data_IF_673558828448
#
_entry.id   IF_673558828448
#
_cell.length_a   1.000
_cell.length_b   1.000
_cell.length_c   1.000
_cell.angle_alpha   90.00
_cell.angle_beta   90.00
_cell.angle_gamma   90.00
#
_symmetry.space_group_name_H-M   'P 1'
#
loop_
_entity.id
_entity.type
_entity.pdbx_description
1 polymer ?
#
# COMPACT_ATOMS: atom_id res chain seq x y z
N UNK A 1 -19.13 -53.02 23.32
CA UNK A 1 -19.78 -52.18 22.56
C UNK A 1 -18.95 -50.72 22.76
N UNK A 2 -19.50 -49.76 21.84
CA UNK A 2 -19.09 -48.14 22.63
C UNK A 2 -17.75 -47.54 22.79
N UNK A 3 -18.04 -47.03 21.24
CA UNK A 3 -17.10 -45.63 21.15
C UNK A 3 -16.32 -45.09 21.02
N UNK A 4 -15.06 -45.48 19.90
CA UNK A 4 -14.15 -44.42 18.81
C UNK A 4 -14.81 -42.88 19.09
N UNK A 5 -15.00 -42.20 20.42
CA UNK A 5 -15.06 -40.50 19.90
C UNK A 5 -14.24 -39.30 20.13
N UNK A 6 -13.93 -38.98 18.83
CA UNK A 6 -14.15 -37.59 18.03
C UNK A 6 -12.24 -37.04 18.74
N UNK A 7 -10.99 -37.52 18.34
CA UNK A 7 -10.12 -36.78 18.01
C UNK A 7 -9.93 -36.04 16.91
N UNK A 8 -10.66 -35.75 16.03
CA UNK A 8 -10.74 -35.31 14.60
C UNK A 8 -11.33 -33.82 14.42
N UNK A 9 -12.21 -33.30 15.63
CA UNK A 9 -12.68 -31.93 15.56
C UNK A 9 -12.09 -30.76 16.57
N UNK A 10 -11.34 -30.23 15.97
CA UNK A 10 -9.86 -29.59 16.14
C UNK A 10 -8.92 -29.23 14.96
N UNK A 11 -9.39 -29.16 14.19
CA UNK A 11 -9.18 -28.63 13.08
C UNK A 11 -8.98 -27.31 13.02
N UNK A 12 -8.38 -26.88 13.57
CA UNK A 12 -8.60 -24.97 14.24
C UNK A 12 -9.43 -24.51 12.74
N UNK A 13 -10.55 -23.95 13.18
CA UNK A 13 -10.94 -23.03 12.34
C UNK A 13 -10.68 -21.75 12.82
N UNK A 14 -9.53 -21.18 12.26
CA UNK A 14 -8.98 -20.16 12.55
C UNK A 14 -9.71 -19.33 11.37
N UNK A 15 -10.95 -19.16 11.79
CA UNK A 15 -11.13 -17.80 11.22
C UNK A 15 -10.39 -16.75 11.55
N UNK A 16 -9.39 -16.15 10.38
CA UNK A 16 -8.46 -14.81 10.66
C UNK A 16 -9.47 -13.64 10.74
N UNK A 17 -9.86 -13.14 12.18
CA UNK A 17 -9.97 -12.26 12.54
C UNK A 17 -9.47 -11.09 11.62
N UNK A 18 -9.24 -10.69 10.24
CA UNK A 18 -8.97 -9.55 10.05
C UNK A 18 -9.72 -8.62 10.03
N UNK A 19 -9.61 -7.49 11.05
CA UNK A 19 -10.22 -6.29 11.22
C UNK A 19 -10.05 -5.11 9.93
N UNK A 20 -9.25 -5.14 9.80
CA UNK A 20 -9.07 -4.22 8.68
C UNK A 20 -8.59 -4.33 7.01
N UNK A 21 -8.85 -4.60 6.14
CA UNK A 21 -8.16 -4.60 4.69
C UNK A 21 -7.49 -3.91 3.93
N UNK A 22 -7.01 -4.05 3.25
CA UNK A 22 -6.58 -2.77 2.00
C UNK A 22 -7.67 -3.35 0.41
N UNK A 23 -7.50 -2.12 0.10
CA UNK A 23 -8.58 -2.59 -1.50
C UNK A 23 -7.98 -1.10 -2.30
N UNK A 24 -6.83 -1.89 -3.53
CA UNK A 24 -6.24 -1.34 -4.21
C UNK A 24 -6.72 -1.86 -5.74
N UNK A 25 -6.54 -0.42 -6.78
CA UNK A 25 -6.67 -0.87 -8.07
C UNK A 25 -5.60 -2.06 -8.74
N UNK A 26 -6.51 -3.29 -9.19
CA UNK A 26 -6.04 -4.18 -9.82
C UNK A 26 -5.34 -3.48 -11.13
N UNK A 27 -5.46 -2.69 -11.99
CA UNK A 27 -5.61 -2.28 -12.79
C UNK A 27 -4.24 -1.23 -12.75
N UNK A 28 -4.11 -0.04 -11.57
CA UNK A 28 -2.57 0.69 -11.73
C UNK A 28 -2.19 -0.38 -10.57
N UNK A 29 -1.54 -1.43 -10.35
CA UNK A 29 -0.13 -1.82 -9.64
C UNK A 29 0.32 -0.90 -8.33
N UNK A 30 0.44 0.68 -8.90
CA UNK A 30 1.23 1.22 -8.06
C UNK A 30 0.26 1.32 -6.47
N UNK A 31 -0.82 1.10 -6.60
CA UNK A 31 -1.86 1.76 -5.89
C UNK A 31 -1.97 0.65 -4.91
N UNK A 32 -1.26 -0.67 -5.08
CA UNK A 32 -1.43 -1.89 -4.36
C UNK A 32 0.50 -1.75 -3.58
N UNK A 33 0.89 -1.59 -4.47
CA UNK A 33 2.81 -1.01 -4.05
C UNK A 33 2.64 -0.25 -3.14
N UNK A 34 2.17 0.96 -2.71
CA UNK A 34 2.50 1.84 -1.78
C UNK A 34 1.14 1.06 -0.36
N UNK A 35 0.83 0.46 -0.30
CA UNK A 35 0.08 -0.22 0.38
C UNK A 35 1.03 -1.62 1.40
N UNK A 36 2.03 -2.07 0.59
CA UNK A 36 2.54 -3.47 1.22
C UNK A 36 3.73 -3.22 2.12
N UNK A 37 4.18 -1.93 2.40
CA UNK A 37 4.89 -2.27 4.18
C UNK A 37 3.93 -2.22 5.31
N UNK A 38 3.03 -1.62 4.55
CA UNK A 38 1.67 -1.79 6.14
C UNK A 38 0.82 -2.73 5.80
N UNK A 39 0.37 -3.61 4.85
CA UNK A 39 -0.02 -4.66 4.74
C UNK A 39 0.40 -6.07 5.59
N UNK A 40 2.25 -6.00 5.27
CA UNK A 40 3.06 -6.49 5.78
C UNK A 40 3.14 -6.47 7.50
N UNK A 41 2.99 -5.86 8.17
CA UNK A 41 2.79 -4.95 9.96
C UNK A 41 1.46 -5.35 10.36
N UNK A 42 0.61 -5.19 9.63
CA UNK A 42 -1.00 -5.07 10.08
C UNK A 42 -1.54 -6.85 9.81
N UNK A 43 -1.02 -7.33 9.36
CA UNK A 43 -1.31 -8.67 8.56
C UNK A 43 -2.55 -8.55 7.74
N UNK A 44 -2.94 -7.38 7.17
CA UNK A 44 -4.05 -6.80 6.46
C UNK A 44 -3.99 -7.43 5.27
N UNK A 45 -4.57 -8.35 4.11
CA UNK A 45 -4.84 -8.38 2.86
C UNK A 45 -5.19 -7.66 2.26
N UNK A 46 -4.28 -7.50 0.77
CA UNK A 46 -4.45 -6.23 -0.17
C UNK A 46 -5.52 -7.33 -1.12
N UNK A 47 -6.48 -6.78 -1.20
CA UNK A 47 -7.59 -6.96 -2.45
C UNK A 47 -7.76 -6.32 -3.22
N UNK A 48 -7.93 -6.59 -4.57
CA UNK A 48 -7.75 -6.04 -6.26
C UNK A 48 -9.18 -5.79 -6.21
N UNK A 49 -9.62 -4.54 -6.96
CA UNK A 49 -10.83 -4.23 -7.96
C UNK A 49 -10.56 -3.35 -8.48
N UNK A 50 -11.44 -3.51 -9.60
CA UNK A 50 -11.20 -2.64 -11.14
C UNK A 50 -11.83 -1.04 -10.47
N UNK A 51 -11.49 -0.46 -11.67
CA UNK A 51 -12.06 1.32 -11.27
C UNK A 51 -13.31 1.23 -11.09
N UNK A 52 -14.85 0.82 -11.94
CA UNK A 52 -15.85 1.05 -11.94
C UNK A 52 -16.27 -0.68 -11.49
N UNK A 53 -15.80 -1.72 -11.10
CA UNK A 53 -16.29 -2.95 -11.00
C UNK A 53 -15.50 -3.55 -10.10
N UNK A 54 -16.25 -4.82 -9.25
CA UNK A 54 -15.17 -5.60 -8.79
C UNK A 54 -15.98 -6.78 -8.68
N UNK A 55 -14.82 -7.83 -8.84
CA UNK A 55 -15.57 -9.49 -9.39
C UNK A 55 -15.87 -10.08 -8.49
N UNK A 56 -16.47 -11.25 -8.54
CA UNK A 56 -17.29 -12.30 -7.47
C UNK A 56 -16.06 -13.40 -6.24
N UNK A 57 -14.76 -13.62 -7.05
CA UNK A 57 -14.05 -13.79 -6.28
C UNK A 57 -13.68 -12.83 -4.69
N UNK A 58 -13.32 -11.53 -5.41
CA UNK A 58 -13.00 -10.38 -4.41
C UNK A 58 -14.13 -10.24 -3.03
N UNK A 59 -15.19 -10.14 -3.92
CA UNK A 59 -16.41 -10.24 -2.95
C UNK A 59 -16.52 -11.14 -2.03
N UNK A 60 -16.37 -12.37 -2.35
CA UNK A 60 -16.22 -13.64 -1.57
C UNK A 60 -15.48 -13.18 -0.43
N UNK A 61 -14.60 -13.07 -1.12
CA UNK A 61 -13.18 -12.78 -0.21
C UNK A 61 -13.58 -11.84 1.28
N UNK A 62 -14.20 -10.76 0.99
CA UNK A 62 -14.39 -9.96 1.49
C UNK A 62 -15.39 -10.43 2.67
N UNK A 63 -16.44 -11.30 2.01
CA UNK A 63 -17.29 -11.72 2.66
C UNK A 63 -16.73 -12.91 3.82
N UNK A 64 -15.64 -13.45 3.85
CA UNK A 64 -15.25 -14.58 4.24
C UNK A 64 -14.19 -14.08 5.61
N UNK A 65 -13.37 -13.07 4.99
CA UNK A 65 -12.64 -12.10 6.00
C UNK A 65 -13.28 -10.96 6.87
N UNK A 66 -14.85 -11.04 6.62
CA UNK A 66 -15.70 -10.00 7.78
C UNK A 66 -15.33 -8.85 8.22
N UNK A 67 -14.25 -7.87 7.30
CA UNK A 67 -13.57 -6.91 8.07
C UNK A 67 -14.96 -5.89 8.65
N UNK A 68 -14.22 -4.99 10.11
CA UNK A 68 -14.75 -3.88 9.69
C UNK A 68 -14.49 -2.74 9.10
N UNK A 69 -13.71 -2.54 8.76
CA UNK A 69 -12.96 -1.54 8.35
C UNK A 69 -12.00 -1.82 6.43
N UNK A 70 -12.45 -1.24 5.60
CA UNK A 70 -12.03 -1.00 3.91
C UNK A 70 -11.06 0.22 4.09
N UNK A 71 -9.17 -0.06 4.09
CA UNK A 71 -9.06 0.98 3.66
C UNK A 71 -8.72 0.87 1.84
N UNK A 72 -9.39 1.67 1.18
CA UNK A 72 -9.44 2.30 -0.24
C UNK A 72 -8.17 3.16 -0.59
N UNK A 73 -7.25 2.79 -1.40
CA UNK A 73 -6.17 3.09 -1.74
C UNK A 73 -6.61 3.63 -3.33
N UNK A 74 -6.17 5.07 -3.52
CA UNK A 74 -6.60 5.87 -4.53
C UNK A 74 -7.74 6.29 -4.41
N UNK A 75 -7.49 7.47 -5.59
CA UNK A 75 -9.09 8.26 -6.01
C UNK A 75 -10.14 7.73 -6.55
N UNK A 76 -11.61 8.56 -6.85
CA UNK A 76 -12.25 7.68 -7.27
C UNK A 76 -12.28 7.16 -9.25
N UNK A 77 -11.61 7.52 -9.41
CA UNK A 77 -10.40 7.30 -10.90
C UNK A 77 -10.09 5.55 -10.80
N UNK A 78 -9.30 5.56 -9.59
CA UNK A 78 -9.06 4.46 -9.68
C UNK A 78 -9.45 2.97 -8.68
N UNK A 79 -10.54 3.58 -7.92
CA UNK A 79 -11.82 2.76 -7.48
C UNK A 79 -12.66 3.87 -7.31
N UNK A 80 -13.80 3.41 -8.29
CA UNK A 80 -15.19 4.73 -7.68
C UNK A 80 -15.86 4.28 -6.64
N UNK A 81 -16.68 4.96 -6.32
CA UNK A 81 -17.58 5.24 -5.11
C UNK A 81 -18.90 3.82 -5.76
N UNK A 82 -18.58 3.33 -6.41
CA UNK A 82 -19.78 2.39 -6.82
C UNK A 82 -19.08 1.21 -6.52
N UNK A 83 -18.10 0.85 -6.74
CA UNK A 83 -17.64 -0.41 -6.26
C UNK A 83 -17.45 -0.21 -4.68
N UNK A 84 -17.15 0.59 -3.88
CA UNK A 84 -17.13 0.76 -2.65
C UNK A 84 -18.81 0.57 -2.02
N UNK A 85 -19.61 1.19 -2.54
CA UNK A 85 -21.35 0.66 -2.82
C UNK A 85 -21.55 -0.85 -3.09
N UNK A 86 -20.95 -0.91 -3.78
CA UNK A 86 -21.58 -2.85 -4.29
C UNK A 86 -20.49 -3.50 -3.57
N UNK A 87 -19.62 -3.59 -2.22
CA UNK A 87 -18.94 -4.33 -1.16
C UNK A 87 -19.90 -3.75 -0.07
N UNK A 88 -20.69 -2.43 0.19
CA UNK A 88 -21.50 -2.52 1.25
C UNK A 88 -23.06 -2.80 0.60
N UNK A 89 -23.06 -3.68 0.14
CA UNK A 89 -24.58 -4.45 -0.24
C UNK A 89 -23.79 -5.49 0.66
N UNK A 90 -22.98 -5.98 0.50
CA UNK A 90 -22.47 -7.17 1.53
C UNK A 90 -22.05 -6.94 3.05
N UNK A 91 -22.20 -5.84 3.25
CA UNK A 91 -21.85 -5.86 5.07
C UNK A 91 -22.00 -4.78 5.17
N UNK A 92 -23.14 -3.49 5.64
CA UNK A 92 -23.38 -2.29 5.77
C UNK A 92 -22.70 -2.03 7.18
N UNK A 93 -21.92 -2.28 7.68
CA UNK A 93 -21.37 -1.70 9.01
C UNK A 93 -19.81 -1.89 8.36
N UNK A 94 -19.21 -1.93 7.73
CA UNK A 94 -18.09 -1.81 7.13
C UNK A 94 -17.88 -0.36 6.86
N UNK A 95 -16.74 0.14 7.67
CA UNK A 95 -16.40 1.06 7.39
C UNK A 95 -15.18 1.80 6.18
N UNK A 96 -15.56 2.81 5.26
CA UNK A 96 -14.40 2.99 4.33
C UNK A 96 -13.64 4.37 4.48
N UNK A 97 -12.42 4.23 4.67
CA UNK A 97 -11.38 5.00 4.86
C UNK A 97 -10.50 5.43 2.82
N UNK A 98 -11.07 6.49 2.47
CA UNK A 98 -10.31 6.38 1.08
C UNK A 98 -8.85 7.52 1.33
N UNK A 99 -7.69 6.74 0.76
CA UNK A 99 -6.35 7.30 1.05
C UNK A 99 -6.23 7.57 -0.83
N UNK A 100 -6.52 9.08 -1.45
CA UNK A 100 -6.28 8.90 -2.80
C UNK A 100 -5.22 10.55 -2.53
N UNK A 101 -4.42 10.85 -3.32
CA UNK A 101 -3.95 11.92 -3.88
C UNK A 101 -4.31 12.66 -5.67
N UNK A 102 -4.02 13.56 -5.75
CA UNK A 102 -3.82 14.15 -7.51
C UNK A 102 -3.45 13.35 -8.24
N UNK A 103 -1.95 13.07 -7.84
CA UNK A 103 -1.18 12.32 -8.16
C UNK A 103 -0.75 11.02 -7.45
N UNK A 104 -0.47 9.78 -8.14
CA UNK A 104 0.40 8.44 -7.65
C UNK A 104 1.63 9.08 -6.59
N UNK A 105 1.74 10.26 -6.91
CA UNK A 105 3.50 10.47 -5.82
C UNK A 105 2.63 11.02 -4.25
N UNK A 106 1.32 12.02 -4.20
CA UNK A 106 0.72 12.25 -3.57
C UNK A 106 -0.16 11.33 -3.00
N UNK A 107 -0.57 10.16 -3.41
CA UNK A 107 -1.17 9.06 -3.34
C UNK A 107 -0.15 8.43 -2.00
N UNK A 108 1.10 8.09 -2.51
CA UNK A 108 1.87 7.38 -1.60
C UNK A 108 2.82 7.97 -0.63
N UNK A 109 2.71 9.45 -0.63
CA UNK A 109 3.34 10.33 0.82
C UNK A 109 2.03 10.18 2.21
N UNK A 110 0.88 10.35 1.43
CA UNK A 110 -0.35 10.29 2.08
C UNK A 110 -0.50 8.86 2.33
N UNK A 111 -0.25 7.55 2.17
CA UNK A 111 -0.19 6.62 2.62
C UNK A 111 0.74 6.37 3.53
N UNK A 112 2.12 6.75 3.12
CA UNK A 112 3.18 6.87 4.31
C UNK A 112 2.93 7.85 5.41
N UNK A 113 2.00 8.97 4.99
CA UNK A 113 2.04 9.74 6.46
C UNK A 113 0.78 9.12 7.32
N UNK A 114 -0.41 8.83 6.58
CA UNK A 114 -1.37 7.83 7.73
C UNK A 114 -0.64 6.87 8.54
N UNK A 115 0.52 5.91 7.97
CA UNK A 115 1.02 5.07 9.33
C UNK A 115 2.00 5.55 9.18
N UNK A 116 2.79 6.49 9.18
CA UNK A 116 4.12 6.76 9.94
C UNK A 116 4.97 6.27 11.21
N UNK A 117 4.02 6.28 12.41
CA UNK A 117 4.24 5.79 13.65
C UNK A 117 3.98 4.24 12.96
N UNK A 118 4.38 3.50 12.16
CA UNK A 118 4.50 2.43 12.38
C UNK A 118 5.57 2.08 11.51
N UNK A 119 6.06 2.94 10.90
CA UNK A 119 6.92 2.80 9.58
C UNK A 119 8.62 3.30 10.70
N UNK A 120 9.64 2.32 9.96
CA UNK A 120 10.82 2.80 10.04
C UNK A 120 11.48 3.71 9.48
N UNK A 121 11.53 5.25 9.76
CA UNK A 121 11.85 5.98 8.63
C UNK A 121 13.50 6.30 8.83
N UNK A 122 14.57 5.13 9.60
CA UNK A 122 16.21 5.08 9.71
C UNK A 122 16.16 5.09 8.41
N UNK A 123 15.71 4.22 7.70
CA UNK A 123 15.96 3.84 5.94
C UNK A 123 15.08 4.21 5.26
N UNK A 124 14.96 4.77 3.73
CA UNK A 124 13.94 5.15 2.86
C UNK A 124 13.97 4.37 1.52
N UNK A 125 13.65 3.46 1.24
CA UNK A 125 13.87 3.07 -0.25
C UNK A 125 13.15 3.93 -1.65
N UNK A 126 14.05 4.59 -2.13
CA UNK A 126 13.45 5.47 -3.40
C UNK A 126 13.42 4.48 -4.22
N UNK A 127 12.46 4.75 -5.37
CA UNK A 127 12.13 4.34 -6.56
C UNK A 127 11.65 4.76 -7.39
N UNK A 128 11.73 4.49 -8.96
CA UNK A 128 11.08 5.19 -9.94
C UNK A 128 9.39 4.64 -9.78
N UNK A 129 8.53 5.72 -10.12
CA UNK A 129 7.08 5.39 -10.44
C UNK A 129 6.04 5.80 -11.17
N UNK A 130 7.17 5.91 -12.14
CA UNK A 130 6.35 7.19 -13.27
C UNK A 130 5.40 6.37 -14.44
N UNK A 131 4.21 7.19 -14.87
CA UNK A 131 3.51 6.75 -15.73
C UNK A 131 3.63 6.29 -16.96
N UNK A 132 4.72 6.75 -17.61
CA UNK A 132 4.99 7.06 -18.92
C UNK A 132 5.95 5.74 -19.66
N UNK A 133 6.18 5.06 -18.74
CA UNK A 133 7.50 3.63 -18.89
C UNK A 133 7.14 2.42 -18.28
N UNK A 134 5.58 2.53 -17.45
CA UNK A 134 5.30 1.40 -16.77
C UNK A 134 6.62 0.98 -15.38
N UNK A 135 7.66 1.70 -14.92
CA UNK A 135 8.78 1.50 -14.48
C UNK A 135 8.26 1.32 -13.10
N UNK A 136 7.68 0.10 -12.85
CA UNK A 136 7.34 0.07 -11.15
C UNK A 136 8.25 -1.09 -10.60
N UNK A 137 8.97 -1.48 -12.01
CA UNK A 137 9.99 -3.18 -11.31
C UNK A 137 10.60 -3.30 -10.70
N UNK A 138 11.56 -1.51 -10.28
CA UNK A 138 12.09 -1.43 -9.10
C UNK A 138 11.53 -1.31 -8.16
N UNK A 139 10.50 -0.63 -7.56
CA UNK A 139 9.87 -0.81 -6.55
C UNK A 139 9.40 -1.94 -6.34
N UNK A 140 8.50 -2.47 -7.11
CA UNK A 140 8.03 -4.11 -6.68
C UNK A 140 9.31 -5.21 -5.95
N UNK A 141 10.35 -5.20 -7.26
CA UNK A 141 11.26 -6.35 -6.52
C UNK A 141 11.72 -5.48 -5.24
N UNK A 142 12.20 -4.05 -4.68
CA UNK A 142 11.91 -4.00 -3.35
C UNK A 142 10.61 -4.34 -2.29
N UNK A 143 9.61 -4.33 -3.05
CA UNK A 143 8.62 -4.64 -1.77
C UNK A 143 8.58 -5.34 -0.69
N UNK A 144 9.22 -6.64 -0.60
CA UNK A 144 9.45 -7.25 0.45
C UNK A 144 10.20 -6.66 1.23
N UNK A 145 11.48 -6.39 0.74
CA UNK A 145 12.58 -5.82 2.01
C UNK A 145 11.73 -4.57 2.39
N UNK A 146 11.34 -3.88 1.79
CA UNK A 146 10.66 -2.68 2.59
C UNK A 146 9.97 -3.20 3.59
N UNK A 147 8.92 -4.54 3.23
CA UNK A 147 8.01 -4.52 4.35
C UNK A 147 8.96 -5.19 4.94
N UNK A 148 9.92 -5.83 5.08
CA UNK A 148 10.68 -6.45 6.26
C UNK A 148 11.25 -5.63 6.98
N UNK A 149 11.76 -4.78 6.55
CA UNK A 149 12.38 -3.50 7.43
C UNK A 149 11.58 -2.83 7.61
N UNK A 150 10.47 -2.52 7.60
CA UNK A 150 9.33 -1.74 7.82
C UNK A 150 9.48 -0.63 7.36
N UNK A 151 10.66 -0.17 6.14
CA UNK A 151 10.92 1.18 5.72
C UNK A 151 10.13 1.80 4.94
N UNK A 152 9.78 3.14 4.65
CA UNK A 152 8.70 3.31 3.36
C UNK A 152 9.86 2.88 1.98
N UNK A 153 9.00 2.73 1.09
CA UNK A 153 9.01 2.97 -0.72
C UNK A 153 8.80 4.12 -0.90
N UNK A 154 9.42 5.58 -1.08
CA UNK A 154 9.24 6.82 -1.47
C UNK A 154 9.03 6.59 -3.51
N UNK A 155 8.28 6.41 -3.86
CA UNK A 155 8.12 7.05 -5.58
C UNK A 155 8.60 8.49 -5.80
N UNK A 156 9.14 8.53 -7.32
CA UNK A 156 9.74 9.70 -7.68
C UNK A 156 9.41 9.33 -8.86
N UNK A 157 9.35 10.27 -9.90
CA UNK A 157 9.26 10.89 -11.13
C UNK A 157 10.34 10.43 -11.62
N UNK A 158 10.50 9.95 -13.43
CA UNK A 158 11.20 9.65 -14.28
C UNK A 158 12.07 11.42 -14.36
N UNK A 159 11.18 12.25 -14.77
CA UNK A 159 11.29 13.89 -14.53
C UNK A 159 12.11 14.31 -13.27
N UNK A 160 13.09 15.62 -14.16
CA UNK A 160 13.66 16.13 -13.08
C UNK A 160 13.12 17.02 -11.73
N UNK A 161 12.06 17.31 -11.87
CA UNK A 161 11.60 18.11 -11.20
C UNK A 161 10.67 17.07 -10.34
N UNK A 162 10.66 17.36 -8.47
CA UNK A 162 10.47 16.22 -8.20
C UNK A 162 9.02 17.17 -7.49
N UNK A 163 7.98 16.57 -7.09
CA UNK A 163 6.76 17.00 -6.78
C UNK A 163 6.78 17.35 -5.22
N UNK A 164 5.88 18.63 -5.03
CA UNK A 164 5.75 19.19 -3.69
C UNK A 164 5.43 17.99 -2.80
N UNK A 165 4.78 17.50 -3.09
CA UNK A 165 4.24 16.20 -1.97
C UNK A 165 5.74 14.97 -1.65
N UNK A 166 6.25 15.12 -2.21
CA UNK A 166 7.71 14.05 -1.72
C UNK A 166 8.79 15.19 -1.42
N UNK A 167 8.83 16.24 -1.65
CA UNK A 167 9.64 17.49 -0.80
C UNK A 167 9.17 17.49 0.49
N UNK A 168 7.84 17.97 0.54
CA UNK A 168 6.93 18.22 2.04
C UNK A 168 6.96 17.10 2.93
N UNK A 169 6.93 15.83 2.25
CA UNK A 169 7.24 14.67 3.16
C UNK A 169 8.77 13.96 3.53
N UNK A 170 9.66 14.46 2.69
CA UNK A 170 10.85 14.20 3.04
C UNK A 170 11.22 15.25 4.08
N UNK A 171 11.23 16.28 4.08
CA UNK A 171 11.36 17.80 4.90
C UNK A 171 10.71 17.56 6.01
N UNK A 172 9.82 17.24 6.08
CA UNK A 172 8.99 16.62 7.56
C UNK A 172 9.05 15.75 8.57
N UNK A 173 9.36 14.74 7.53
CA UNK A 173 9.54 13.17 8.43
C UNK A 173 10.94 12.82 8.07
N UNK A 174 11.90 13.04 7.51
CA UNK A 174 13.27 12.58 7.12
C UNK A 174 14.23 12.92 7.95
N UNK A 175 14.91 12.57 8.72
CA UNK A 175 16.04 13.58 9.45
C UNK A 175 17.37 13.25 8.71
N UNK A 176 18.76 13.73 9.26
CA UNK A 176 19.47 13.74 8.56
C UNK A 176 20.11 12.34 8.81
N UNK A 177 20.37 11.38 9.88
CA UNK A 177 21.04 10.15 9.47
C UNK A 177 20.16 9.55 8.61
N UNK A 178 18.45 9.93 8.17
CA UNK A 178 17.89 8.79 7.13
C UNK A 178 18.87 8.04 6.33
N UNK A 179 18.76 6.61 6.35
CA UNK A 179 19.68 6.21 4.99
C UNK A 179 18.56 5.79 4.06
N UNK A 180 18.84 6.95 2.66
CA UNK A 180 18.00 6.64 1.45
C UNK A 180 19.38 5.63 0.76
N UNK A 181 18.18 4.76 0.19
CA UNK A 181 18.57 3.65 -0.80
C UNK A 181 17.75 4.02 -1.96
N UNK A 182 18.41 3.66 -3.35
CA UNK A 182 17.92 4.04 -4.33
C UNK A 182 18.16 2.64 -4.63
N UNK A 183 16.55 2.16 -5.52
CA UNK A 183 16.54 1.62 -6.12
C UNK A 183 16.24 1.39 -7.49
N UNK A 184 17.13 1.21 -8.54
CA UNK A 184 17.48 1.48 -9.68
C UNK A 184 18.50 2.05 -9.90
N UNK A 185 18.48 2.01 -11.51
CA UNK A 185 19.67 2.75 -12.33
C UNK A 185 19.74 3.83 -12.50
N UNK A 186 21.04 4.54 -12.21
CA UNK A 186 22.09 5.94 -12.30
C UNK A 186 21.33 6.74 -13.26
N UNK A 187 20.93 6.04 -14.23
CA UNK A 187 20.01 6.71 -15.24
C UNK A 187 19.10 7.50 -15.38
N UNK A 188 18.13 6.77 -14.25
CA UNK A 188 16.61 7.02 -14.03
C UNK A 188 16.75 7.61 -12.79
N UNK A 189 17.34 7.38 -11.64
CA UNK A 189 17.68 7.88 -10.67
C UNK A 189 19.00 8.41 -10.24
N UNK A 190 19.51 9.33 -11.21
CA UNK A 190 20.91 10.30 -10.47
C UNK A 190 21.00 10.64 -9.23
N UNK A 191 22.19 11.02 -8.59
CA UNK A 191 22.74 10.84 -7.55
C UNK A 191 22.26 12.23 -6.80
N UNK A 192 22.05 13.86 -8.08
CA UNK A 192 21.12 15.19 -7.51
C UNK A 192 19.44 14.23 -7.00
N UNK A 193 18.44 14.06 -7.47
CA UNK A 193 17.77 13.34 -7.21
C UNK A 193 17.63 12.89 -6.07
N UNK A 194 18.43 12.14 -5.53
CA UNK A 194 18.60 11.65 -4.03
C UNK A 194 18.99 12.57 -3.28
N UNK A 195 19.63 13.72 -3.44
CA UNK A 195 20.09 14.75 -2.65
C UNK A 195 19.22 15.57 -2.56
N UNK A 196 18.07 15.81 -3.17
CA UNK A 196 17.22 16.34 -3.43
C UNK A 196 16.30 16.56 -2.31
N UNK A 197 15.81 15.24 -2.14
CA UNK A 197 15.14 14.92 -0.92
C UNK A 197 15.97 14.72 0.88
N UNK A 198 16.65 14.99 0.70
CA UNK A 198 17.54 14.84 1.96
C UNK A 198 17.24 16.54 2.62
N UNK A 199 17.14 16.64 3.86
CA UNK A 199 16.91 17.40 4.89
C UNK A 199 18.34 18.27 4.73
N UNK A 200 18.65 19.28 4.41
CA UNK A 200 19.76 20.05 4.84
C UNK A 200 19.39 20.88 6.53
N UNK A 201 19.67 19.82 7.25
CA UNK A 201 19.43 20.43 8.98
C UNK A 201 20.60 20.52 9.54
#
# INVERSE_FOLDING_TARGET
MHKKHLNYMKVLLIKEYIDTIILASGENYADALRAVPLASKNQCPILLAESNSINSFTINEIKRLNPNKIIVIGGEEAISQKVCNDIKKTNQSIVFERIGGKDRYETNTKVLNRFIDELDLSKVYMAIGDPSNMDYADALSCAPLAAISKSPILLVPTTRQIPKSITDFAYDKLQNNTNIIAIGGKAILPNYKINSIIPEK
#
